data_IF_599139155053
#
_entry.id   IF_599139155053
#
_cell.length_a   1.000
_cell.length_b   1.000
_cell.length_c   1.000
_cell.angle_alpha   90.00
_cell.angle_beta   90.00
_cell.angle_gamma   90.00
#
_symmetry.space_group_name_H-M   'P 1'
#
loop_
_entity.id
_entity.type
_entity.pdbx_description
1 polymer ?
#
# COMPACT_ATOMS: atom_id res chain seq x y z
N UNK A 1 -123.47 -25.30 9.01
CA UNK A 1 -123.79 -26.67 8.85
C UNK A 1 -123.04 -27.16 10.06
N UNK A 2 -123.17 -27.67 11.21
CA UNK A 2 -122.59 -28.37 12.23
C UNK A 2 -122.55 -29.84 11.55
N UNK A 3 -121.64 -30.33 11.28
CA UNK A 3 -121.42 -31.47 11.06
C UNK A 3 -120.69 -32.31 12.62
N UNK A 4 -121.87 -32.67 12.77
CA UNK A 4 -121.72 -33.47 14.09
C UNK A 4 -120.72 -34.98 13.72
N UNK A 5 -119.34 -34.61 14.48
CA UNK A 5 -118.71 -35.62 14.11
C UNK A 5 -118.93 -37.09 14.81
N UNK A 6 -119.66 -37.77 14.62
CA UNK A 6 -120.21 -39.09 14.85
C UNK A 6 -118.97 -39.74 14.80
N UNK A 7 -118.50 -40.05 16.05
CA UNK A 7 -117.31 -41.02 16.25
C UNK A 7 -117.65 -42.40 15.54
N UNK A 8 -117.32 -43.01 14.26
CA UNK A 8 -117.58 -44.19 13.57
C UNK A 8 -117.10 -45.43 14.46
N UNK A 9 -117.98 -46.16 14.97
CA UNK A 9 -118.11 -46.91 15.75
C UNK A 9 -118.07 -48.28 15.17
N UNK A 10 -116.38 -48.72 15.76
CA UNK A 10 -115.99 -49.41 14.78
C UNK A 10 -116.35 -51.05 15.44
N UNK A 11 -116.52 -51.87 14.23
CA UNK A 11 -117.15 -53.43 14.65
C UNK A 11 -115.74 -54.21 16.06
N UNK A 12 -116.31 -55.12 16.08
CA UNK A 12 -115.68 -55.80 17.48
C UNK A 12 -114.49 -56.51 16.65
N UNK A 13 -114.72 -56.97 15.50
CA UNK A 13 -113.46 -57.44 14.29
C UNK A 13 -112.68 -56.54 13.99
N UNK A 14 -113.18 -55.19 13.88
CA UNK A 14 -112.23 -54.29 13.53
C UNK A 14 -111.30 -53.73 15.00
N UNK A 15 -111.90 -53.73 15.82
CA UNK A 15 -111.29 -52.95 17.20
C UNK A 15 -110.45 -54.74 17.28
N UNK A 16 -110.25 -55.35 17.39
CA UNK A 16 -109.56 -56.64 17.45
C UNK A 16 -108.31 -56.44 16.05
N UNK A 17 -108.71 -56.20 15.06
CA UNK A 17 -107.68 -56.07 14.25
C UNK A 17 -106.64 -55.06 14.60
N UNK A 18 -107.15 -53.76 14.84
CA UNK A 18 -106.40 -52.85 14.84
C UNK A 18 -105.70 -53.03 16.74
N UNK A 19 -105.79 -53.64 17.09
CA UNK A 19 -105.44 -54.01 18.73
C UNK A 19 -103.92 -54.83 17.83
N UNK A 20 -104.50 -55.93 17.48
CA UNK A 20 -103.20 -57.13 16.65
C UNK A 20 -102.24 -56.59 15.94
N UNK A 21 -102.88 -55.19 15.17
CA UNK A 21 -101.58 -54.92 14.62
C UNK A 21 -100.57 -54.07 14.88
N UNK A 22 -101.34 -53.67 16.62
CA UNK A 22 -100.37 -52.97 17.48
C UNK A 22 -99.73 -53.85 18.79
N UNK A 23 -99.84 -55.30 18.47
CA UNK A 23 -99.03 -56.40 19.31
C UNK A 23 -100.32 -56.20 20.40
N UNK A 24 -101.21 -55.79 20.21
CA UNK A 24 -102.43 -56.01 21.58
C UNK A 24 -103.06 -57.26 21.10
N UNK A 25 -102.73 -58.91 22.24
CA UNK A 25 -103.59 -59.69 21.92
C UNK A 25 -104.88 -59.91 22.49
N UNK A 26 -106.10 -59.65 22.07
CA UNK A 26 -106.87 -60.00 23.05
C UNK A 26 -108.38 -61.06 21.71
N UNK A 27 -108.67 -62.44 22.96
CA UNK A 27 -109.84 -62.78 21.89
C UNK A 27 -110.87 -62.11 22.29
N UNK A 28 -112.05 -62.56 21.21
CA UNK A 28 -113.71 -61.83 20.87
C UNK A 28 -113.90 -62.04 21.67
N UNK A 29 -113.98 -63.17 22.71
CA UNK A 29 -115.16 -63.85 24.00
C UNK A 29 -114.54 -62.92 25.09
N UNK A 30 -113.17 -62.60 25.31
CA UNK A 30 -112.84 -61.46 26.51
C UNK A 30 -113.39 -60.08 26.31
N UNK A 31 -113.48 -59.81 25.29
CA UNK A 31 -114.34 -58.36 25.04
C UNK A 31 -115.89 -59.06 24.81
N UNK A 32 -116.16 -60.20 25.09
CA UNK A 32 -117.77 -60.73 25.29
C UNK A 32 -118.18 -60.66 26.32
N UNK A 33 -117.43 -60.06 27.42
CA UNK A 33 -117.22 -60.53 28.98
C UNK A 33 -115.87 -60.49 29.35
N UNK A 34 -116.39 -58.36 29.22
CA UNK A 34 -114.82 -58.23 29.92
C UNK A 34 -114.60 -58.35 31.47
N UNK A 35 -113.30 -58.70 31.84
CA UNK A 35 -113.11 -58.77 33.47
C UNK A 35 -112.66 -57.29 33.44
N UNK A 36 -112.89 -56.75 34.79
CA UNK A 36 -112.29 -55.79 34.89
C UNK A 36 -110.24 -55.35 35.09
N UNK A 37 -109.76 -56.68 35.00
CA UNK A 37 -108.60 -56.92 34.94
C UNK A 37 -108.22 -56.44 33.30
N UNK A 38 -108.96 -57.02 31.93
CA UNK A 38 -109.22 -57.06 31.25
C UNK A 38 -109.47 -55.32 30.61
N UNK A 39 -110.63 -55.09 30.90
CA UNK A 39 -110.64 -53.56 30.98
C UNK A 39 -109.86 -52.43 31.12
N UNK A 40 -108.94 -52.93 32.12
CA UNK A 40 -107.73 -51.84 32.55
C UNK A 40 -106.37 -52.08 31.96
N UNK A 41 -106.18 -53.67 31.39
CA UNK A 41 -105.36 -53.81 31.35
C UNK A 41 -105.31 -53.24 29.60
N UNK A 42 -106.18 -53.39 28.82
CA UNK A 42 -106.56 -52.86 27.34
C UNK A 42 -106.62 -51.10 27.39
N UNK A 43 -106.99 -50.82 28.49
CA UNK A 43 -107.46 -49.13 28.31
C UNK A 43 -106.08 -48.64 28.07
N UNK A 44 -105.23 -49.86 29.65
CA UNK A 44 -103.74 -48.72 29.34
C UNK A 44 -102.77 -49.10 28.40
N UNK A 45 -103.07 -50.11 28.21
CA UNK A 45 -102.18 -50.59 26.31
C UNK A 45 -102.80 -49.49 25.62
N UNK A 46 -104.05 -49.28 24.97
CA UNK A 46 -104.36 -48.56 24.18
C UNK A 46 -104.03 -46.43 24.28
N UNK A 47 -103.66 -46.39 25.42
CA UNK A 47 -103.32 -45.10 25.75
C UNK A 47 -101.72 -44.96 25.77
N UNK A 48 -101.38 -46.25 26.35
CA UNK A 48 -99.68 -45.89 25.67
C UNK A 48 -99.27 -46.17 24.15
N UNK A 49 -100.72 -46.44 22.82
CA UNK A 49 -100.80 -46.13 21.70
C UNK A 49 -100.22 -44.71 21.08
N UNK A 50 -101.02 -43.77 22.00
CA UNK A 50 -101.03 -42.71 21.65
C UNK A 50 -99.77 -41.87 22.37
N UNK A 51 -99.36 -41.97 23.60
CA UNK A 51 -98.51 -41.82 23.91
C UNK A 51 -96.90 -41.26 23.34
N UNK A 52 -96.37 -42.48 22.48
CA UNK A 52 -95.82 -42.39 21.47
C UNK A 52 -95.73 -40.97 20.09
N UNK A 53 -97.01 -41.04 19.68
CA UNK A 53 -97.16 -39.97 18.87
C UNK A 53 -97.11 -38.33 19.54
N UNK A 54 -96.83 -38.51 20.28
CA UNK A 54 -96.70 -37.06 21.25
C UNK A 54 -95.16 -36.75 21.22
N UNK A 55 -94.06 -37.78 21.12
CA UNK A 55 -92.56 -37.36 20.62
C UNK A 55 -92.53 -36.32 18.98
N UNK A 56 -93.31 -37.20 18.02
CA UNK A 56 -93.12 -36.96 17.06
C UNK A 56 -93.84 -35.41 16.59
N UNK A 57 -94.77 -35.17 17.51
CA UNK A 57 -95.07 -34.05 17.16
C UNK A 57 -94.96 -32.97 17.84
N UNK A 58 -94.02 -32.96 18.73
CA UNK A 58 -92.95 -31.96 19.79
C UNK A 58 -92.00 -31.35 18.41
N UNK A 59 -91.49 -31.59 17.92
CA UNK A 59 -90.45 -31.34 16.46
C UNK A 59 -91.62 -30.07 15.80
N UNK A 60 -92.86 -30.13 15.81
CA UNK A 60 -93.95 -29.89 14.78
C UNK A 60 -94.41 -28.39 15.47
N UNK A 61 -93.84 -28.15 16.28
CA UNK A 61 -94.60 -26.85 17.06
C UNK A 61 -94.02 -25.46 16.54
N UNK A 62 -93.29 -25.43 15.55
CA UNK A 62 -92.88 -23.96 14.77
C UNK A 62 -93.88 -23.64 13.72
N UNK A 63 -95.06 -24.63 13.08
CA UNK A 63 -95.93 -24.07 11.96
C UNK A 63 -97.30 -23.98 12.46
N UNK A 64 -97.96 -23.25 12.65
CA UNK A 64 -99.66 -22.70 11.74
C UNK A 64 -100.35 -23.52 12.28
N UNK A 65 -101.60 -22.72 12.47
CA UNK A 65 -102.74 -22.11 12.25
C UNK A 65 -104.20 -22.91 11.74
N UNK A 66 -104.04 -23.98 12.55
CA UNK A 66 -105.09 -25.18 11.99
C UNK A 66 -106.22 -25.36 13.34
N UNK A 67 -107.78 -25.35 13.36
CA UNK A 67 -108.44 -25.89 14.28
C UNK A 67 -107.80 -27.49 14.78
N UNK A 68 -107.50 -28.14 13.57
CA UNK A 68 -106.94 -29.68 13.95
C UNK A 68 -106.14 -29.90 14.64
N UNK A 69 -104.88 -28.82 14.63
CA UNK A 69 -103.51 -28.85 14.81
C UNK A 69 -103.92 -28.51 16.47
N UNK A 70 -104.86 -27.75 16.78
CA UNK A 70 -105.35 -26.96 17.86
C UNK A 70 -105.89 -27.71 18.85
N UNK A 71 -107.00 -29.06 18.00
CA UNK A 71 -107.88 -29.91 19.07
C UNK A 71 -106.98 -31.19 19.19
N UNK A 72 -105.49 -31.84 17.91
CA UNK A 72 -104.52 -33.05 18.72
C UNK A 72 -103.72 -32.11 19.83
N UNK A 73 -103.31 -30.94 19.73
CA UNK A 73 -102.41 -30.37 20.93
C UNK A 73 -103.63 -29.95 21.91
N UNK A 74 -104.68 -29.76 22.15
CA UNK A 74 -105.37 -29.67 23.55
C UNK A 74 -105.13 -31.60 24.02
N UNK A 75 -105.81 -32.40 23.23
CA UNK A 75 -106.23 -33.77 23.31
C UNK A 75 -104.60 -34.64 24.02
N UNK A 76 -103.73 -34.24 22.83
CA UNK A 76 -102.57 -34.40 23.60
C UNK A 76 -101.77 -34.06 24.83
N UNK A 77 -101.92 -32.03 25.10
CA UNK A 77 -101.88 -31.27 26.16
C UNK A 77 -102.51 -32.07 27.36
N UNK A 78 -103.57 -32.30 27.27
CA UNK A 78 -104.66 -33.22 28.13
C UNK A 78 -104.31 -34.34 28.68
N UNK A 79 -103.33 -35.50 27.90
CA UNK A 79 -102.77 -36.56 28.36
C UNK A 79 -101.23 -36.37 28.73
N UNK A 80 -101.12 -34.65 28.33
CA UNK A 80 -99.40 -35.28 28.85
C UNK A 80 -99.45 -33.95 29.63
N UNK A 81 -100.36 -33.60 30.71
CA UNK A 81 -100.10 -32.41 31.72
C UNK A 81 -100.41 -33.48 33.00
N UNK A 82 -99.98 -34.67 32.80
CA UNK A 82 -99.99 -35.61 33.80
C UNK A 82 -98.81 -36.35 33.86
N UNK A 83 -97.47 -35.99 33.00
CA UNK A 83 -96.21 -36.76 33.01
C UNK A 83 -94.94 -37.45 34.12
N UNK A 84 -96.01 -36.97 34.83
CA UNK A 84 -94.78 -37.27 36.05
C UNK A 84 -94.87 -38.23 37.10
N UNK A 85 -96.41 -39.23 36.65
CA UNK A 85 -96.58 -40.51 36.71
C UNK A 85 -96.56 -41.68 36.11
N UNK A 86 -95.27 -41.94 36.00
CA UNK A 86 -95.18 -43.26 35.24
C UNK A 86 -96.46 -44.36 36.01
N UNK A 87 -96.97 -45.09 34.58
CA UNK A 87 -98.34 -45.58 35.23
C UNK A 87 -98.64 -46.37 36.04
N UNK A 88 -97.73 -46.46 36.98
CA UNK A 88 -97.96 -47.35 38.45
C UNK A 88 -97.74 -46.09 39.63
N UNK A 89 -96.70 -45.41 39.29
CA UNK A 89 -96.53 -44.59 40.70
C UNK A 89 -97.03 -43.30 40.57
N UNK A 90 -97.96 -43.44 41.53
CA UNK A 90 -98.17 -41.74 42.04
C UNK A 90 -97.13 -41.18 42.73
N UNK A 91 -97.49 -39.71 42.58
CA UNK A 91 -96.39 -38.68 43.57
C UNK A 91 -96.21 -38.91 44.71
N UNK A 92 -95.01 -39.74 45.03
CA UNK A 92 -94.45 -40.24 46.19
C UNK A 92 -94.74 -39.10 47.19
N UNK A 93 -95.09 -37.96 47.36
CA UNK A 93 -94.91 -36.52 48.15
C UNK A 93 -96.90 -37.01 48.26
N UNK A 94 -97.80 -36.99 46.93
CA UNK A 94 -99.04 -36.96 47.25
C UNK A 94 -99.41 -38.45 48.12
N UNK A 95 -98.97 -39.79 48.02
CA UNK A 95 -99.63 -40.93 48.55
C UNK A 95 -98.65 -41.12 50.34
N UNK A 96 -97.40 -39.48 51.04
CA UNK A 96 -97.33 -39.59 51.87
C UNK A 96 -98.69 -38.80 52.72
N UNK A 97 -99.34 -38.13 51.92
CA UNK A 97 -100.73 -37.73 53.08
C UNK A 97 -101.69 -38.71 53.32
N UNK A 98 -101.71 -39.78 52.75
CA UNK A 98 -102.58 -40.71 53.27
C UNK A 98 -102.03 -41.65 54.29
N UNK A 99 -103.06 -42.25 55.47
CA UNK A 99 -102.79 -42.83 56.11
C UNK A 99 -102.75 -44.63 55.20
N UNK A 100 -101.50 -44.92 55.81
CA UNK A 100 -101.16 -46.31 55.56
C UNK A 100 -100.92 -45.69 53.75
N UNK A 101 -99.81 -45.46 53.05
CA UNK A 101 -100.35 -45.53 51.69
C UNK A 101 -99.81 -46.61 50.79
N UNK A 102 -99.47 -47.53 51.20
CA UNK A 102 -99.11 -49.20 50.48
C UNK A 102 -100.68 -49.97 50.49
N UNK A 103 -101.37 -49.52 51.00
CA UNK A 103 -102.91 -50.18 51.09
C UNK A 103 -103.52 -49.54 50.27
N UNK A 104 -103.42 -48.50 49.70
CA UNK A 104 -103.93 -47.15 48.88
C UNK A 104 -103.21 -47.63 47.33
N UNK A 105 -102.01 -48.60 47.41
CA UNK A 105 -101.55 -48.28 45.68
C UNK A 105 -102.63 -48.80 44.85
N UNK A 106 -103.08 -49.69 44.85
CA UNK A 106 -103.90 -49.94 43.91
C UNK A 106 -105.13 -49.26 43.63
N UNK A 107 -105.54 -48.42 44.90
CA UNK A 107 -106.60 -47.38 44.37
C UNK A 107 -106.39 -46.55 43.63
N UNK A 108 -105.19 -45.89 43.68
CA UNK A 108 -104.82 -44.77 42.90
C UNK A 108 -103.96 -45.03 41.76
N UNK A 109 -103.37 -46.04 41.54
CA UNK A 109 -103.64 -47.09 39.87
C UNK A 109 -105.05 -47.10 39.28
N UNK A 110 -105.87 -47.40 40.06
CA UNK A 110 -107.80 -47.41 39.30
C UNK A 110 -107.83 -46.21 39.16
N UNK A 111 -107.75 -45.09 39.72
CA UNK A 111 -108.05 -43.87 40.00
C UNK A 111 -107.36 -42.95 39.01
N UNK A 112 -106.21 -43.16 38.42
CA UNK A 112 -105.35 -42.41 37.82
C UNK A 112 -105.63 -42.82 36.27
N UNK A 113 -105.88 -44.37 36.12
CA UNK A 113 -106.57 -44.72 34.90
C UNK A 113 -107.74 -44.28 34.21
N UNK A 114 -108.82 -44.61 35.78
CA UNK A 114 -109.90 -43.53 35.42
C UNK A 114 -110.52 -42.32 34.53
N UNK A 115 -109.08 -41.08 35.41
CA UNK A 115 -109.43 -39.80 34.87
C UNK A 115 -108.84 -39.81 33.66
N UNK A 116 -107.52 -40.30 33.19
CA UNK A 116 -107.19 -40.54 31.77
C UNK A 116 -108.03 -41.09 31.07
N UNK A 117 -108.21 -41.91 31.48
CA UNK A 117 -109.52 -42.71 30.48
C UNK A 117 -111.01 -41.75 30.00
N UNK A 118 -111.40 -41.30 31.12
CA UNK A 118 -112.31 -39.91 31.05
C UNK A 118 -112.08 -39.00 30.67
N UNK A 119 -111.11 -38.58 30.62
CA UNK A 119 -110.83 -37.07 29.72
C UNK A 119 -110.10 -37.34 28.35
N UNK A 120 -109.48 -39.01 28.10
CA UNK A 120 -109.10 -39.06 26.40
C UNK A 120 -110.52 -39.27 25.90
N UNK A 121 -111.76 -40.11 26.76
CA UNK A 121 -112.91 -40.21 25.82
C UNK A 121 -113.98 -38.92 26.34
N UNK A 122 -113.57 -38.33 26.58
CA UNK A 122 -114.14 -36.54 26.64
C UNK A 122 -113.20 -35.91 25.35
N UNK A 123 -112.00 -35.89 25.35
CA UNK A 123 -111.11 -35.29 24.32
C UNK A 123 -111.51 -35.71 22.89
N UNK A 124 -112.28 -37.26 22.21
CA UNK A 124 -112.48 -37.83 21.38
C UNK A 124 -114.15 -37.51 21.25
N UNK A 125 -114.86 -36.38 21.61
CA UNK A 125 -115.94 -36.36 21.71
C UNK A 125 -116.64 -37.74 21.78
N UNK A 126 -116.33 -38.55 22.37
CA UNK A 126 -117.31 -39.83 22.73
C UNK A 126 -118.59 -39.47 22.94
N UNK A 127 -120.24 -39.67 22.90
CA UNK A 127 -121.23 -39.48 23.28
C UNK A 127 -121.44 -39.88 24.65
N UNK A 128 -121.04 -40.67 24.92
CA UNK A 128 -121.51 -41.51 26.57
C UNK A 128 -120.29 -41.08 27.47
N UNK A 129 -120.46 -40.02 28.58
CA UNK A 129 -119.58 -40.04 29.33
C UNK A 129 -118.69 -41.65 29.65
N UNK A 130 -117.50 -41.54 30.40
CA UNK A 130 -116.95 -42.67 31.31
C UNK A 130 -117.21 -42.57 32.38
N UNK A 131 -117.35 -43.31 33.21
CA UNK A 131 -117.87 -43.50 34.83
C UNK A 131 -116.69 -44.63 35.28
N UNK A 132 -116.88 -44.54 36.82
CA UNK A 132 -115.32 -45.16 37.72
C UNK A 132 -116.38 -47.46 37.19
N UNK A 133 -117.85 -47.34 37.30
CA UNK A 133 -118.54 -48.54 36.58
C UNK A 133 -117.78 -49.21 35.01
N UNK A 134 -117.47 -48.72 34.65
CA UNK A 134 -116.71 -49.03 33.65
C UNK A 134 -115.07 -49.48 33.61
N UNK A 135 -114.55 -49.57 34.63
CA UNK A 135 -113.55 -49.75 34.79
C UNK A 135 -113.57 -51.23 36.21
N UNK A 136 -114.41 -50.49 36.81
CA UNK A 136 -114.23 -52.03 38.33
C UNK A 136 -116.15 -53.16 37.76
N UNK A 137 -116.52 -52.75 37.06
CA UNK A 137 -117.88 -53.62 36.19
C UNK A 137 -117.82 -53.46 34.87
N UNK A 138 -116.91 -53.37 33.78
CA UNK A 138 -117.09 -53.45 32.71
C UNK A 138 -118.44 -53.78 31.83
N UNK A 139 -119.28 -53.19 30.91
CA UNK A 139 -119.64 -54.03 30.37
C UNK A 139 -119.52 -53.97 28.62
N UNK A 140 -119.89 -54.99 28.13
CA UNK A 140 -119.59 -55.30 26.66
C UNK A 140 -119.64 -54.16 25.83
N UNK A 141 -120.90 -54.03 26.00
CA UNK A 141 -120.87 -52.96 24.75
C UNK A 141 -120.32 -51.08 24.88
N UNK A 142 -120.82 -51.13 26.55
CA UNK A 142 -119.65 -49.81 27.04
C UNK A 142 -118.32 -50.09 26.56
N UNK A 143 -117.79 -51.26 26.56
CA UNK A 143 -115.82 -51.26 26.41
C UNK A 143 -115.78 -51.21 24.89
N UNK A 144 -116.65 -51.73 24.20
CA UNK A 144 -116.67 -52.02 22.55
C UNK A 144 -116.59 -50.11 22.34
N UNK A 145 -117.63 -49.60 23.05
CA UNK A 145 -117.94 -47.99 22.69
C UNK A 145 -116.55 -47.28 23.02
N UNK A 146 -115.91 -47.69 23.75
CA UNK A 146 -115.14 -46.63 24.26
C UNK A 146 -113.77 -46.84 23.54
N UNK A 147 -113.68 -48.33 23.72
CA UNK A 147 -112.22 -48.70 22.67
C UNK A 147 -112.39 -48.42 21.49
N UNK A 148 -113.31 -48.39 20.70
CA UNK A 148 -113.84 -47.67 19.30
C UNK A 148 -114.22 -46.49 18.76
N UNK A 149 -114.70 -45.68 20.48
CA UNK A 149 -113.94 -44.07 20.21
C UNK A 149 -112.16 -44.04 20.47
N UNK A 150 -111.35 -44.32 20.95
CA UNK A 150 -110.14 -44.40 21.33
C UNK A 150 -109.30 -44.33 20.15
N UNK A 151 -109.53 -45.48 19.50
CA UNK A 151 -108.71 -46.57 18.32
C UNK A 151 -109.07 -46.19 16.93
N UNK A 152 -110.84 -45.55 16.79
CA UNK A 152 -110.98 -44.47 15.79
C UNK A 152 -110.07 -43.09 15.61
N UNK A 153 -109.69 -42.51 16.37
CA UNK A 153 -109.22 -41.47 17.09
C UNK A 153 -107.50 -41.83 16.58
N UNK A 154 -106.91 -42.97 16.70
CA UNK A 154 -105.52 -43.69 16.84
C UNK A 154 -105.59 -43.56 15.10
N UNK A 155 -106.66 -44.29 14.74
CA UNK A 155 -106.23 -44.62 13.63
C UNK A 155 -106.23 -43.13 12.43
N UNK A 156 -106.75 -42.73 12.90
CA UNK A 156 -107.06 -40.91 12.39
C UNK A 156 -106.10 -40.19 12.61
N UNK A 157 -104.76 -40.34 13.30
CA UNK A 157 -103.61 -39.97 13.71
C UNK A 157 -102.47 -40.04 13.18
N UNK A 158 -102.62 -41.96 13.04
CA UNK A 158 -102.08 -42.47 12.26
C UNK A 158 -101.60 -41.96 11.02
N UNK A 159 -103.30 -42.25 10.45
CA UNK A 159 -103.11 -41.84 9.05
C UNK A 159 -102.70 -40.26 8.33
N UNK A 160 -103.30 -38.71 9.42
CA UNK A 160 -102.73 -37.76 9.41
C UNK A 160 -101.11 -37.70 9.35
N UNK A 161 -100.34 -38.70 10.67
CA UNK A 161 -98.85 -38.34 10.78
C UNK A 161 -98.13 -38.98 9.47
N UNK A 162 -98.63 -39.79 8.73
CA UNK A 162 -98.33 -39.93 7.17
C UNK A 162 -98.50 -39.33 6.26
N UNK A 163 -99.67 -38.43 6.22
CA UNK A 163 -99.67 -38.05 5.01
C UNK A 163 -98.74 -36.59 5.34
N UNK A 164 -98.65 -36.26 6.59
CA UNK A 164 -97.61 -34.92 6.62
C UNK A 164 -95.78 -35.38 6.86
N UNK A 165 -95.54 -36.52 6.84
CA UNK A 165 -94.31 -37.31 6.52
C UNK A 165 -93.41 -36.76 5.95
N UNK A 166 -94.30 -36.23 4.45
CA UNK A 166 -93.21 -35.81 3.08
C UNK A 166 -92.52 -34.18 3.50
N UNK A 167 -93.39 -33.76 4.58
CA UNK A 167 -92.87 -32.54 5.26
C UNK A 167 -91.51 -32.23 6.76
N UNK A 168 -91.81 -33.76 7.26
CA UNK A 168 -91.46 -33.47 8.59
C UNK A 168 -89.79 -34.56 8.52
N UNK A 169 -89.70 -35.40 6.90
CA UNK A 169 -88.19 -36.04 7.06
C UNK A 169 -87.52 -35.09 6.92
N UNK A 170 -87.94 -33.68 5.60
CA UNK A 170 -87.03 -32.94 5.59
C UNK A 170 -86.59 -31.89 6.26
N UNK A 171 -87.85 -31.66 7.91
CA UNK A 171 -87.50 -30.42 8.77
C UNK A 171 -86.62 -31.58 9.83
N UNK A 172 -86.71 -32.52 9.94
CA UNK A 172 -85.64 -33.43 10.57
C UNK A 172 -84.10 -33.27 10.47
N UNK A 173 -83.84 -33.75 8.60
CA UNK A 173 -82.92 -33.47 8.35
C UNK A 173 -82.05 -31.81 8.35
N UNK A 174 -82.98 -30.89 8.33
CA UNK A 174 -82.20 -29.64 8.19
C UNK A 174 -81.92 -29.34 9.73
N UNK A 175 -82.54 -30.13 10.82
CA UNK A 175 -82.40 -29.96 12.39
C UNK A 175 -81.03 -30.41 12.54
N UNK A 176 -80.61 -31.80 12.04
CA UNK A 176 -79.68 -32.37 11.95
C UNK A 176 -78.28 -31.33 11.73
N UNK A 177 -78.68 -30.86 10.14
CA UNK A 177 -77.55 -30.13 9.56
C UNK A 177 -77.12 -28.79 9.93
N UNK A 178 -78.08 -28.58 10.69
CA UNK A 178 -78.31 -27.14 11.90
C UNK A 178 -77.25 -27.33 13.22
N UNK A 179 -77.77 -28.50 14.18
CA UNK A 179 -76.79 -29.23 15.04
C UNK A 179 -75.18 -29.27 14.34
N UNK A 180 -75.05 -30.03 13.34
CA UNK A 180 -73.59 -30.02 13.18
C UNK A 180 -73.36 -28.75 12.41
N UNK A 181 -73.43 -27.98 12.05
CA UNK A 181 -73.08 -26.48 11.33
C UNK A 181 -72.84 -25.71 13.00
N UNK A 182 -73.90 -25.88 13.74
CA UNK A 182 -73.50 -25.37 15.22
C UNK A 182 -72.31 -26.05 15.61
N UNK A 183 -71.98 -27.30 15.39
CA UNK A 183 -70.80 -27.72 16.40
C UNK A 183 -69.39 -27.63 15.88
N UNK A 184 -69.45 -27.27 14.08
CA UNK A 184 -68.61 -26.53 13.52
C UNK A 184 -68.41 -25.16 13.91
N UNK A 185 -68.98 -24.49 13.71
CA UNK A 185 -68.87 -22.97 14.21
C UNK A 185 -68.42 -22.78 15.64
N UNK A 186 -69.01 -23.64 16.68
CA UNK A 186 -67.77 -23.95 17.87
C UNK A 186 -66.62 -24.38 17.90
N UNK A 187 -66.22 -25.24 17.20
CA UNK A 187 -64.44 -25.53 16.82
C UNK A 187 -64.00 -25.03 16.41
N UNK A 188 -64.37 -24.27 15.31
CA UNK A 188 -63.76 -22.99 14.27
C UNK A 188 -63.69 -21.81 15.63
N UNK A 189 -64.32 -21.31 16.20
CA UNK A 189 -64.34 -20.80 16.95
C UNK A 189 -63.62 -20.68 18.62
N UNK A 190 -63.59 -22.14 19.37
CA UNK A 190 -62.38 -21.96 19.57
C UNK A 190 -60.77 -22.52 19.13
N UNK A 191 -60.76 -22.79 17.80
CA UNK A 191 -59.54 -22.72 17.49
C UNK A 191 -58.94 -21.42 17.12
N UNK A 192 -59.51 -20.47 16.30
CA UNK A 192 -59.58 -18.46 16.36
C UNK A 192 -59.06 -18.62 17.87
N UNK A 193 -59.82 -18.67 19.08
CA UNK A 193 -59.06 -18.07 20.21
C UNK A 193 -58.03 -18.53 20.49
N UNK A 194 -57.77 -19.89 20.31
CA UNK A 194 -56.15 -20.43 20.65
C UNK A 194 -55.49 -19.98 19.99
N UNK A 195 -55.78 -19.05 18.54
CA UNK A 195 -54.62 -19.01 17.42
C UNK A 195 -54.51 -17.28 17.62
N UNK A 196 -55.50 -16.48 18.36
CA UNK A 196 -54.89 -15.06 18.88
C UNK A 196 -54.59 -15.29 20.25
N UNK A 197 -54.79 -16.46 21.17
CA UNK A 197 -54.12 -15.86 22.15
C UNK A 197 -52.12 -16.48 22.33
N UNK A 198 -52.10 -17.20 21.19
CA UNK A 198 -50.54 -17.63 20.68
C UNK A 198 -50.53 -16.01 20.35
N UNK A 199 -50.65 -15.16 19.19
CA UNK A 199 -50.27 -14.15 18.47
C UNK A 199 -49.96 -12.99 19.70
N UNK A 200 -51.11 -13.30 20.90
CA UNK A 200 -50.63 -12.30 21.57
C UNK A 200 -49.14 -12.40 22.53
N UNK A 201 -49.11 -13.75 22.63
CA UNK A 201 -47.95 -14.12 23.60
C UNK A 201 -46.68 -14.18 22.60
N UNK A 202 -46.52 -13.79 21.22
CA UNK A 202 -45.77 -13.63 20.87
C UNK A 202 -45.22 -11.92 20.08
N UNK A 203 -46.39 -11.08 20.22
CA UNK A 203 -46.79 -10.23 19.99
C UNK A 203 -45.80 -8.78 20.84
N UNK A 204 -45.45 -9.84 22.03
CA UNK A 204 -44.00 -8.39 22.54
C UNK A 204 -43.23 -9.04 22.27
N UNK A 205 -42.70 -10.65 21.99
CA UNK A 205 -41.17 -10.70 21.53
C UNK A 205 -40.99 -9.93 19.80
N UNK A 206 -42.04 -10.09 19.23
CA UNK A 206 -41.99 -9.27 17.74
C UNK A 206 -41.48 -8.03 17.88
N UNK A 207 -41.98 -7.28 18.93
CA UNK A 207 -42.08 -5.80 19.30
C UNK A 207 -40.44 -5.57 20.04
N UNK A 208 -39.98 -6.53 20.31
CA UNK A 208 -38.81 -6.41 21.42
C UNK A 208 -37.59 -6.89 20.34
N UNK A 209 -37.70 -7.53 19.11
CA UNK A 209 -37.12 -7.52 18.07
C UNK A 209 -36.71 -6.76 17.24
N UNK A 210 -37.76 -6.47 17.34
CA UNK A 210 -38.13 -4.58 16.01
C UNK A 210 -37.82 -4.13 16.88
N UNK A 211 -37.09 -3.78 17.94
CA UNK A 211 -36.52 -2.71 19.17
C UNK A 211 -35.14 -2.85 18.39
N UNK A 212 -34.62 -3.83 18.77
CA UNK A 212 -33.39 -4.42 18.76
C UNK A 212 -33.02 -4.24 16.61
N UNK A 213 -33.63 -4.80 15.98
CA UNK A 213 -33.66 -4.18 14.62
C UNK A 213 -32.95 -2.61 14.39
N UNK A 214 -33.72 -1.91 15.31
CA UNK A 214 -33.91 -0.69 15.17
C UNK A 214 -32.60 0.08 15.55
N UNK A 215 -31.63 -0.53 16.75
CA UNK A 215 -31.39 -0.27 17.69
C UNK A 215 -29.72 -0.51 16.88
N UNK A 216 -29.81 -1.23 16.31
CA UNK A 216 -28.53 -2.00 15.06
C UNK A 216 -28.77 -1.20 14.08
N UNK A 217 -29.78 -0.83 13.21
CA UNK A 217 -29.00 0.11 12.25
C UNK A 217 -29.13 1.17 12.52
N UNK A 218 -29.17 1.84 13.60
CA UNK A 218 -28.91 3.27 13.72
C UNK A 218 -26.98 3.20 14.44
N UNK A 219 -26.89 2.07 15.06
CA UNK A 219 -26.02 1.86 15.53
C UNK A 219 -25.18 1.73 14.15
N UNK A 220 -25.16 0.71 13.25
CA UNK A 220 -24.62 0.65 11.84
C UNK A 220 -24.52 2.35 11.16
N UNK A 221 -25.83 2.99 11.74
CA UNK A 221 -25.28 4.32 10.90
C UNK A 221 -24.32 5.50 11.25
N UNK A 222 -24.10 5.07 12.26
CA UNK A 222 -23.39 6.13 14.21
C UNK A 222 -21.90 5.55 13.44
N UNK A 223 -21.39 4.13 12.98
CA UNK A 223 -20.06 3.45 12.65
C UNK A 223 -19.54 3.85 11.22
N UNK A 224 -20.83 3.29 10.22
CA UNK A 224 -20.63 4.27 8.60
C UNK A 224 -20.05 5.81 9.13
N UNK A 225 -20.75 6.34 9.77
CA UNK A 225 -20.66 8.02 9.88
C UNK A 225 -19.27 8.37 10.39
N UNK A 226 -18.80 7.30 11.42
CA UNK A 226 -17.45 7.83 12.13
C UNK A 226 -16.23 6.96 10.94
N UNK A 227 -16.24 5.94 10.81
CA UNK A 227 -15.77 5.17 9.53
C UNK A 227 -15.49 6.52 8.31
N UNK A 228 -15.95 7.25 7.85
CA UNK A 228 -16.22 8.19 6.85
C UNK A 228 -15.25 9.16 7.46
N UNK A 229 -15.14 9.62 8.59
CA UNK A 229 -14.78 10.62 9.28
C UNK A 229 -13.41 10.07 9.71
N UNK A 230 -12.80 8.94 10.02
CA UNK A 230 -11.85 8.55 9.99
C UNK A 230 -10.55 8.20 8.49
N UNK A 231 -11.96 7.76 8.01
CA UNK A 231 -10.62 7.88 6.73
C UNK A 231 -10.70 9.09 5.95
N UNK A 232 -11.93 10.36 6.59
CA UNK A 232 -11.36 11.77 5.93
C UNK A 232 -9.55 12.08 6.85
N UNK A 233 -9.71 11.67 8.33
CA UNK A 233 -8.82 12.02 9.02
C UNK A 233 -7.42 11.29 8.31
N UNK A 234 -7.65 9.96 8.12
CA UNK A 234 -6.47 9.44 7.53
C UNK A 234 -5.62 9.56 6.55
N UNK A 235 -6.48 10.44 5.52
CA UNK A 235 -6.33 10.92 4.22
C UNK A 235 -5.03 12.29 4.30
N UNK A 236 -6.03 12.89 5.64
CA UNK A 236 -5.58 14.21 5.72
C UNK A 236 -4.16 14.18 6.26
N UNK A 237 -3.90 13.27 7.51
CA UNK A 237 -2.81 12.59 7.36
C UNK A 237 -1.49 12.18 6.80
N UNK A 238 -1.95 11.37 6.07
CA UNK A 238 -1.05 10.71 4.72
C UNK A 238 -1.01 12.08 3.76
N UNK A 239 -1.34 12.99 3.58
CA UNK A 239 -1.15 13.99 2.47
C UNK A 239 0.04 14.85 3.53
N UNK A 240 -0.35 14.88 5.23
CA UNK A 240 0.78 15.95 5.79
C UNK A 240 2.32 15.16 5.54
N UNK A 241 1.82 13.54 5.89
CA UNK A 241 3.25 12.77 5.66
C UNK A 241 3.66 12.88 4.62
N UNK A 242 3.35 13.09 3.29
CA UNK A 242 3.54 13.67 1.90
C UNK A 242 4.71 14.63 1.91
N UNK A 243 4.21 15.29 2.22
CA UNK A 243 4.46 17.17 2.26
C UNK A 243 5.68 17.34 3.31
N UNK A 244 5.75 16.35 4.56
CA UNK A 244 6.96 16.47 5.71
C UNK A 244 8.20 15.43 4.88
N UNK A 245 7.92 14.44 4.00
CA UNK A 245 8.83 13.90 3.34
C UNK A 245 9.48 14.57 2.12
N UNK A 246 8.40 15.38 1.41
CA UNK A 246 8.78 16.60 0.15
C UNK A 246 9.91 17.33 1.31
N UNK A 247 9.14 18.15 2.25
CA UNK A 247 10.48 18.75 3.35
C UNK A 247 11.77 18.37 3.61
N UNK A 248 11.78 17.35 3.59
CA UNK A 248 12.74 16.39 4.30
C UNK A 248 13.50 16.52 2.90
N UNK A 249 13.03 15.63 1.87
CA UNK A 249 14.32 15.69 0.30
C UNK A 249 14.53 16.83 -0.01
N UNK A 250 13.81 17.92 0.17
CA UNK A 250 14.50 19.53 -0.22
C UNK A 250 15.52 20.21 0.49
N UNK A 251 15.22 19.47 2.16
CA UNK A 251 16.52 20.09 3.33
C UNK A 251 17.21 19.02 2.65
N UNK A 252 17.67 17.92 2.45
CA UNK A 252 18.54 16.77 2.29
C UNK A 252 19.22 17.49 1.11
N UNK A 253 18.34 18.07 0.04
CA UNK A 253 19.48 18.77 -1.24
C UNK A 253 19.91 19.60 -1.27
N UNK A 254 19.40 20.48 -0.23
CA UNK A 254 20.12 22.20 0.11
C UNK A 254 20.92 21.48 1.22
N UNK A 255 21.15 20.31 1.88
CA UNK A 255 22.27 20.03 2.53
C UNK A 255 23.22 19.76 2.03
N UNK A 256 22.78 18.96 0.65
CA UNK A 256 24.30 17.96 -0.23
C UNK A 256 24.92 19.30 -1.29
N UNK A 257 24.13 20.73 -1.50
CA UNK A 257 24.17 21.84 -2.11
C UNK A 257 25.30 22.40 -1.27
N UNK A 258 25.06 22.62 0.11
CA UNK A 258 25.79 23.45 0.84
C UNK A 258 26.82 23.02 1.34
N UNK A 259 26.98 21.41 1.72
CA UNK A 259 28.11 20.82 1.96
C UNK A 259 29.33 20.81 0.44
N UNK A 260 28.59 20.49 -0.64
CA UNK A 260 29.42 20.88 -1.85
C UNK A 260 30.16 22.01 -2.01
N UNK A 261 28.93 23.24 -1.28
CA UNK A 261 29.46 24.46 -1.61
C UNK A 261 30.75 24.69 -0.64
N UNK A 262 30.65 24.52 0.68
CA UNK A 262 31.56 24.27 2.09
C UNK A 262 32.84 23.52 1.17
N UNK A 263 33.05 22.47 0.11
CA UNK A 263 33.83 21.90 -0.01
C UNK A 263 34.69 22.59 -1.11
N UNK A 264 33.84 23.64 -1.76
CA UNK A 264 34.30 24.23 -3.11
C UNK A 264 35.16 25.51 -2.63
N UNK A 265 34.33 25.65 -1.20
CA UNK A 265 35.38 26.90 -0.37
C UNK A 265 36.48 26.14 0.49
N UNK A 266 36.52 25.74 0.85
CA UNK A 266 37.71 24.91 1.89
C UNK A 266 39.11 24.28 0.50
N UNK A 267 38.60 23.92 -0.49
CA UNK A 267 39.45 24.15 -1.64
C UNK A 267 40.44 25.32 -1.98
N UNK A 268 39.86 26.33 -1.58
CA UNK A 268 40.07 27.85 -1.82
C UNK A 268 40.92 28.27 -0.63
N UNK A 269 40.84 27.68 0.80
CA UNK A 269 41.09 28.06 1.68
C UNK A 269 42.00 27.08 1.64
N UNK A 270 43.60 28.03 1.74
CA UNK A 270 44.77 27.09 1.99
C UNK A 270 44.80 26.44 3.13
N UNK A 271 44.85 25.45 2.99
CA UNK A 271 44.73 24.04 3.82
C UNK A 271 45.68 23.45 5.07
N UNK A 272 47.03 24.17 4.65
CA UNK A 272 48.07 24.08 5.76
C UNK A 272 48.50 25.73 5.66
N UNK A 273 48.32 26.84 6.56
CA UNK A 273 49.28 27.50 6.42
C UNK A 273 50.84 27.81 6.55
N UNK A 274 50.95 26.59 7.52
CA UNK A 274 52.61 26.75 8.27
C UNK A 274 53.09 25.56 6.92
N UNK A 275 53.02 24.89 6.03
CA UNK A 275 53.72 24.90 4.54
C UNK A 275 53.82 26.09 3.91
N UNK A 276 52.48 26.91 3.80
CA UNK A 276 53.46 28.05 2.93
C UNK A 276 54.45 28.56 3.71
N UNK A 277 54.02 29.14 4.70
CA UNK A 277 54.94 29.91 5.45
C UNK A 277 56.42 29.32 5.74
N UNK A 278 56.55 27.85 5.75
CA UNK A 278 57.70 26.99 5.40
C UNK A 278 58.09 27.23 4.17
N UNK A 279 57.53 27.34 2.91
CA UNK A 279 58.10 26.99 1.53
C UNK A 279 58.54 28.87 1.23
N UNK A 280 57.93 29.66 1.88
CA UNK A 280 58.42 31.28 1.73
C UNK A 280 59.50 31.06 2.45
N UNK A 281 59.93 30.77 3.83
CA UNK A 281 61.12 31.12 4.23
C UNK A 281 62.35 30.35 4.36
N UNK A 282 61.87 28.97 3.62
CA UNK A 282 62.70 27.90 2.90
C UNK A 282 63.17 29.03 1.73
N UNK A 283 62.64 29.59 0.45
CA UNK A 283 62.78 30.65 -0.60
C UNK A 283 63.41 31.98 -0.28
N UNK A 284 63.25 32.43 0.71
CA UNK A 284 64.35 33.26 1.41
C UNK A 284 65.30 32.80 2.12
N UNK A 285 65.91 31.66 2.43
CA UNK A 285 67.02 31.27 2.42
C UNK A 285 67.91 30.99 1.64
N UNK A 286 67.04 30.32 -0.04
CA UNK A 286 67.47 30.03 -1.35
C UNK A 286 67.93 31.36 -1.57
N UNK A 287 66.96 32.60 -1.34
CA UNK A 287 67.69 34.28 -1.78
C UNK A 287 68.94 34.88 -1.53
N UNK A 288 68.77 34.51 0.15
CA UNK A 288 70.12 34.60 0.52
C UNK A 288 71.71 33.84 0.08
N UNK A 289 71.45 32.52 0.13
CA UNK A 289 72.25 32.11 -0.71
C UNK A 289 72.31 32.25 -1.91
N UNK A 290 71.64 32.47 -2.92
CA UNK A 290 71.97 33.10 -3.95
C UNK A 290 72.78 34.56 -4.31
N UNK A 291 72.68 35.31 -3.23
CA UNK A 291 72.78 36.72 -2.95
C UNK A 291 74.60 36.56 -2.96
N UNK A 292 74.56 35.56 -1.76
CA UNK A 292 75.81 35.76 -1.14
C UNK A 292 76.88 34.99 -2.14
N UNK A 293 76.37 33.86 -2.95
CA UNK A 293 77.10 33.12 -3.57
C UNK A 293 77.01 34.44 -4.68
N UNK A 294 76.44 35.21 -5.62
CA UNK A 294 76.51 36.11 -6.68
C UNK A 294 78.05 37.25 -5.69
N UNK A 295 77.83 37.69 -4.35
CA UNK A 295 78.79 38.59 -4.33
C UNK A 295 80.38 37.72 -4.51
N UNK A 296 80.26 36.65 -4.02
CA UNK A 296 81.62 35.57 -3.85
C UNK A 296 82.13 36.05 -5.52
N UNK A 297 81.31 35.32 -6.54
CA UNK A 297 81.74 35.41 -7.76
C UNK A 297 81.81 36.53 -8.13
N UNK A 298 81.10 37.76 -8.13
CA UNK A 298 81.54 39.43 -8.07
C UNK A 298 83.09 39.56 -7.93
N UNK A 299 83.69 38.69 -6.43
CA UNK A 299 84.82 39.31 -5.72
C UNK A 299 85.78 38.49 -6.81
N UNK A 300 85.45 37.27 -7.02
CA UNK A 300 85.96 36.75 -8.26
C UNK A 300 86.17 36.98 -9.42
N UNK A 301 85.38 37.85 -10.03
CA UNK A 301 85.35 38.10 -11.44
C UNK A 301 86.25 39.63 -11.51
N UNK A 302 86.37 40.50 -10.47
CA UNK A 302 87.01 41.48 -9.58
C UNK A 302 89.15 41.20 -9.43
N UNK A 303 89.24 40.26 -8.62
CA UNK A 303 90.38 38.98 -8.70
C UNK A 303 90.82 39.03 -10.39
N UNK A 304 89.99 38.24 -10.81
CA UNK A 304 90.76 37.90 -12.15
C UNK A 304 90.81 39.57 -12.94
N UNK A 305 90.11 40.13 -13.23
CA UNK A 305 90.18 41.34 -13.67
C UNK A 305 92.03 42.28 -13.07
N UNK A 306 91.40 42.72 -12.21
CA UNK A 306 93.14 43.04 -11.65
C UNK A 306 94.54 42.33 -11.86
N UNK A 307 94.42 40.38 -12.23
CA UNK A 307 95.13 39.51 -12.59
C UNK A 307 95.60 39.71 -13.72
N UNK A 308 94.89 39.83 -14.53
CA UNK A 308 94.39 39.95 -16.00
C UNK A 308 95.00 41.46 -16.62
N UNK A 309 94.91 42.38 -15.81
CA UNK A 309 96.01 44.37 -15.88
C UNK A 309 97.26 43.83 -15.49
N UNK A 310 97.21 42.83 -14.08
CA UNK A 310 99.35 43.04 -13.96
C UNK A 310 99.38 42.11 -14.95
N UNK A 311 99.16 40.97 -15.86
CA UNK A 311 99.36 39.81 -17.27
C UNK A 311 99.78 41.14 -18.66
N UNK A 312 98.64 42.17 -18.70
CA UNK A 312 98.79 43.37 -19.22
C UNK A 312 100.04 43.79 -19.89
N UNK A 313 100.33 44.37 -17.94
CA UNK A 313 101.88 45.08 -18.29
C UNK A 313 102.86 44.30 -18.15
N UNK A 314 102.69 42.63 -17.75
CA UNK A 314 103.87 42.25 -17.75
C UNK A 314 103.95 41.76 -19.34
N UNK A 315 103.29 41.71 -20.44
CA UNK A 315 102.95 41.37 -21.67
C UNK A 315 103.46 42.22 -22.52
N UNK A 316 102.85 43.91 -21.85
CA UNK A 316 103.50 45.18 -22.76
C UNK A 316 105.17 45.08 -22.55
N UNK A 317 105.87 45.11 -21.27
CA UNK A 317 107.16 44.90 -21.15
C UNK A 317 108.15 43.44 -21.90
N UNK A 318 107.38 42.42 -21.78
CA UNK A 318 108.31 41.67 -22.43
C UNK A 318 107.90 41.85 -24.05
N UNK A 319 107.20 42.60 -24.51
CA UNK A 319 107.04 42.82 -25.85
C UNK A 319 107.62 43.67 -26.07
N UNK A 320 108.20 44.98 -25.33
CA UNK A 320 109.42 45.89 -25.64
C UNK A 320 110.85 45.34 -24.99
N UNK A 321 110.87 43.96 -24.54
CA UNK A 321 112.07 43.48 -24.59
C UNK A 321 112.61 42.55 -25.73
N UNK A 322 111.22 41.74 -26.26
CA UNK A 322 111.52 41.09 -27.61
C UNK A 322 112.05 42.01 -28.62
N UNK A 323 111.49 43.38 -28.92
CA UNK A 323 112.08 44.42 -29.99
C UNK A 323 113.06 45.16 -29.54
N UNK A 324 114.22 45.02 -28.21
CA UNK A 324 115.10 45.03 -28.07
C UNK A 324 116.22 44.02 -28.27
N UNK A 325 115.88 42.53 -28.06
CA UNK A 325 116.79 41.48 -28.51
C UNK A 325 117.03 40.84 -30.02
N UNK A 326 115.36 41.45 -30.74
CA UNK A 326 115.60 41.59 -32.51
C UNK A 326 116.37 42.47 -32.68
N UNK A 327 116.51 43.67 -32.36
CA UNK A 327 117.82 44.65 -32.84
C UNK A 327 119.42 44.35 -32.37
N UNK A 328 119.87 43.70 -31.13
CA UNK A 328 120.80 43.04 -31.27
C UNK A 328 120.94 42.23 -32.05
N UNK A 329 120.14 40.91 -32.38
CA UNK A 329 120.01 39.83 -33.33
C UNK A 329 120.41 40.33 -34.79
N UNK A 330 119.80 41.49 -34.93
CA UNK A 330 121.08 41.91 -36.58
C UNK A 330 121.48 43.03 -36.36
N UNK A 331 122.35 43.40 -35.13
CA UNK A 331 123.70 43.70 -35.04
C UNK A 331 124.79 42.53 -34.88
N UNK A 332 124.52 41.64 -34.20
CA UNK A 332 124.84 39.83 -34.55
C UNK A 332 125.35 39.25 -35.71
N UNK A 333 123.93 40.27 -36.26
CA UNK A 333 124.10 38.99 -38.44
C UNK A 333 124.94 39.96 -39.05
N UNK A 334 125.05 41.15 -38.74
CA UNK A 334 125.92 41.89 -39.56
C UNK A 334 127.57 42.26 -39.12
N UNK A 335 127.95 41.52 -37.60
CA UNK A 335 128.86 41.44 -37.03
C UNK A 335 129.71 39.95 -37.85
N UNK A 336 128.64 38.96 -37.86
CA UNK A 336 129.06 37.53 -38.56
C UNK A 336 129.30 37.57 -40.14
N UNK A 337 129.36 38.91 -40.56
CA UNK A 337 129.38 39.06 -42.12
C UNK A 337 130.51 39.45 -42.49
N UNK A 338 131.11 40.59 -41.20
CA UNK A 338 132.23 40.98 -41.16
C UNK A 338 133.73 39.91 -40.59
N UNK A 339 133.36 38.85 -40.02
CA UNK A 339 134.28 38.15 -39.81
C UNK A 339 134.60 36.92 -40.77
N UNK A 340 133.85 36.69 -41.47
CA UNK A 340 134.00 35.91 -42.97
C UNK A 340 135.22 36.38 -43.83
N UNK A 341 134.50 38.21 -43.88
CA UNK A 341 135.63 38.57 -44.89
C UNK A 341 137.31 38.96 -44.21
N UNK A 342 136.90 39.40 -42.96
CA UNK A 342 138.12 39.42 -42.14
C UNK A 342 139.48 38.04 -42.31
N UNK A 343 138.68 36.87 -42.46
CA UNK A 343 139.37 35.48 -42.49
C UNK A 343 139.44 35.38 -43.77
N UNK A 344 138.94 36.15 -44.88
CA UNK A 344 139.50 36.09 -46.45
C UNK A 344 140.77 36.72 -46.46
N UNK A 345 140.40 37.92 -45.91
CA UNK A 345 141.12 38.90 -46.35
C UNK A 345 142.58 38.95 -45.49
N UNK A 346 142.84 37.92 -44.43
CA UNK A 346 143.77 37.84 -43.88
C UNK A 346 144.77 36.27 -44.53
N UNK A 347 143.99 35.36 -44.77
CA UNK A 347 144.70 34.24 -45.97
C UNK A 347 145.36 35.28 -46.99
N UNK A 348 144.94 36.24 -47.85
CA UNK A 348 145.17 37.16 -49.04
C UNK A 348 146.39 37.46 -48.28
N UNK A 349 146.72 38.24 -47.45
CA UNK A 349 147.47 39.08 -46.70
C UNK A 349 149.05 37.88 -46.47
N UNK A 350 148.90 36.59 -46.01
CA UNK A 350 149.77 35.67 -45.55
C UNK A 350 150.24 35.31 -47.24
N UNK A 351 149.67 34.92 -48.28
CA UNK A 351 150.25 34.81 -49.79
C UNK A 351 151.28 36.55 -50.32
N UNK A 352 150.56 37.17 -50.27
CA UNK A 352 151.12 38.46 -50.65
C UNK A 352 152.58 38.54 -49.76
N UNK A 353 152.81 38.61 -48.19
CA UNK A 353 153.46 38.47 -48.08
C UNK A 353 155.25 37.41 -47.89
N UNK A 354 154.69 36.46 -48.51
CA UNK A 354 155.72 35.29 -49.19
C UNK A 354 156.14 36.13 -50.49
N UNK A 355 155.57 36.31 -51.10
CA UNK A 355 155.42 37.37 -52.57
C UNK A 355 156.45 37.89 -52.41
N UNK A 356 156.22 39.38 -51.29
CA UNK A 356 157.07 40.50 -51.02
C UNK A 356 158.36 39.77 -50.31
N UNK A 357 158.90 38.80 -49.41
CA UNK A 357 159.97 38.45 -49.04
C UNK A 357 160.62 37.80 -50.11
N UNK A 358 160.31 37.10 -50.98
CA UNK A 358 160.64 36.68 -51.76
C UNK A 358 161.52 37.32 -53.11
N UNK A 359 160.69 38.25 -53.73
CA UNK A 359 160.88 40.00 -54.16
C UNK A 359 162.56 40.42 -53.58
N UNK A 360 162.29 40.61 -52.51
CA UNK A 360 163.20 41.42 -51.07
C UNK A 360 164.50 41.04 -51.21
N UNK A 361 164.57 39.28 -50.76
CA UNK A 361 165.90 38.41 -51.40
C UNK A 361 166.44 38.72 -52.61
N UNK A 362 166.08 38.70 -53.93
CA UNK A 362 166.51 39.22 -54.94
C UNK A 362 166.91 40.50 -55.01
N UNK A 363 166.31 41.22 -54.26
CA UNK A 363 166.74 42.86 -54.02
C UNK A 363 167.98 43.42 -53.69
N UNK A 364 168.03 42.35 -52.58
CA UNK A 364 169.35 42.23 -51.42
C UNK A 364 170.67 42.00 -52.26
N UNK A 365 170.38 40.91 -52.89
CA UNK A 365 171.39 39.98 -53.68
C UNK A 365 171.77 40.72 -55.11
N UNK A 366 170.67 41.43 -55.64
CA UNK A 366 171.47 42.80 -56.80
C UNK A 366 172.21 43.71 -55.74
N UNK A 367 171.27 44.33 -54.81
CA UNK A 367 171.87 45.68 -54.58
C UNK A 367 173.35 45.28 -53.84
N UNK A 368 174.09 44.02 -53.26
CA UNK A 368 174.91 43.89 -53.18
C UNK A 368 176.12 43.70 -53.73
N UNK A 369 175.52 43.51 -55.48
CA UNK A 369 176.55 43.51 -56.52
C UNK A 369 176.35 44.83 -57.17
N UNK A 370 175.89 45.96 -56.45
CA UNK A 370 175.84 47.30 -56.82
C UNK A 370 177.11 47.76 -56.28
N UNK A 371 176.77 47.83 -54.78
CA UNK A 371 177.67 48.66 -53.88
C UNK A 371 179.21 47.52 -53.96
N UNK A 372 179.31 46.95 -54.42
CA UNK A 372 180.72 45.88 -54.70
C UNK A 372 181.29 46.92 -56.23
N UNK A 373 180.28 47.59 -57.37
CA UNK A 373 180.77 48.01 -58.53
C UNK A 373 181.06 49.43 -57.97
N UNK A 374 180.17 49.97 -57.21
CA UNK A 374 180.44 51.31 -57.05
C UNK A 374 181.63 51.47 -55.46
N UNK A 375 182.21 50.50 -55.17
CA UNK A 375 183.36 50.67 -54.31
C UNK A 375 184.70 50.48 -54.97
N UNK A 376 184.37 49.62 -56.15
CA UNK A 376 185.97 49.42 -56.98
C UNK A 376 185.87 50.97 -58.11
N UNK A 377 184.22 51.15 -58.07
CA UNK A 377 184.91 52.80 -59.04
C UNK A 377 185.33 54.01 -58.31
N UNK A 378 184.97 54.23 -57.09
CA UNK A 378 185.11 55.16 -56.17
C UNK A 378 186.34 54.65 -55.99
N UNK A 379 187.33 53.67 -55.58
CA UNK A 379 189.02 53.32 -55.65
C UNK A 379 189.53 53.72 -57.01
N UNK A 380 189.04 54.27 -57.71
CA UNK A 380 189.54 54.46 -59.31
C UNK A 380 189.10 56.22 -59.29
N UNK A 381 188.36 56.60 -58.80
CA UNK A 381 188.15 57.73 -58.67
C UNK A 381 189.12 58.86 -57.73
N UNK A 382 189.61 58.45 -56.48
CA UNK A 382 190.15 58.58 -55.81
C UNK A 382 191.64 58.71 -56.08
N UNK A 383 192.55 57.63 -56.84
CA UNK A 383 193.61 57.42 -58.05
C UNK A 383 193.38 59.00 -58.83
N UNK A 384 192.48 58.97 -59.32
CA UNK A 384 192.32 60.39 -60.20
C UNK A 384 192.70 61.68 -59.70
N UNK A 385 192.22 61.64 -58.88
CA UNK A 385 192.30 62.97 -57.54
C UNK A 385 193.12 63.38 -56.67
N UNK A 386 193.97 62.41 -56.08
CA UNK A 386 195.18 62.31 -55.87
C UNK A 386 196.55 62.66 -56.81
N UNK A 387 196.16 62.32 -58.32
CA UNK A 387 196.95 62.57 -59.66
C UNK A 387 196.77 64.22 -60.12
N UNK A 388 195.20 64.75 -59.72
CA UNK A 388 195.13 65.87 -60.70
C UNK A 388 195.40 67.02 -59.48
N UNK A 389 195.59 66.95 -58.33
CA UNK A 389 196.09 67.61 -56.87
C UNK A 389 197.25 67.45 -56.66
N UNK A 390 198.26 66.42 -57.31
CA UNK A 390 199.86 67.04 -57.69
C UNK A 390 199.58 67.46 -58.80
N UNK A 391 199.17 67.52 -59.93
CA UNK A 391 199.38 68.53 -60.84
C UNK A 391 198.74 69.52 -60.75
N UNK A 392 197.70 70.38 -59.77
CA UNK A 392 197.14 71.64 -59.39
C UNK A 392 198.48 72.35 -58.27
N UNK A 393 199.18 71.14 -57.67
CA UNK A 393 200.29 71.98 -56.92
C UNK A 393 201.22 72.12 -57.96
N UNK A 394 201.84 71.35 -59.14
CA UNK A 394 202.80 72.03 -59.86
C UNK A 394 202.17 73.00 -60.52
N UNK A 395 201.33 73.02 -60.85
CA UNK A 395 201.07 74.04 -61.82
C UNK A 395 200.85 75.33 -60.87
N UNK A 396 200.90 75.46 -59.56
CA UNK A 396 200.82 76.50 -58.61
C UNK A 396 202.74 76.87 -58.37
N UNK A 397 203.45 75.68 -58.45
CA UNK A 397 204.81 75.98 -58.40
C UNK A 397 205.62 76.72 -59.16
N UNK A 398 205.01 76.62 -60.62
CA UNK A 398 205.40 77.56 -62.29
C UNK A 398 205.07 78.54 -61.86
N UNK A 399 204.04 79.33 -61.59
CA UNK A 399 203.71 80.02 -62.15
C UNK A 399 203.65 81.85 -60.95
N UNK A 400 204.05 80.74 -59.36
CA UNK A 400 204.98 81.86 -59.00
C UNK A 400 206.54 82.06 -59.49
N UNK A 401 206.78 81.28 -60.16
CA UNK A 401 208.11 81.49 -61.01
C UNK A 401 208.42 83.03 -61.69
N UNK A 402 207.44 83.14 -62.23
CA UNK A 402 207.48 84.11 -63.19
C UNK A 402 206.20 85.53 -62.91
N UNK A 403 206.36 86.82 -62.52
CA UNK A 403 206.77 87.68 -63.13
C UNK A 403 206.41 89.03 -62.28
N UNK A 404 207.62 90.00 -62.29
CA UNK A 404 207.28 90.58 -61.04
C UNK A 404 207.22 92.18 -60.99
N UNK A 405 205.81 92.65 -61.14
CA UNK A 405 205.23 93.94 -60.76
C UNK A 405 203.58 94.10 -60.87
N UNK A 406 203.44 94.88 -60.50
CA UNK A 406 201.74 95.34 -59.53
C UNK A 406 201.37 95.20 -58.40
N UNK A 407 202.10 95.62 -57.47
CA UNK A 407 202.78 96.26 -56.20
C UNK A 407 202.13 97.45 -56.43
N UNK A 408 200.98 98.48 -55.60
CA UNK A 408 200.39 99.80 -55.50
C UNK A 408 199.28 99.75 -57.01
N UNK A 409 198.11 99.80 -56.55
CA UNK A 409 197.10 99.90 -57.47
C UNK A 409 195.71 98.46 -57.37
N UNK A 410 194.97 98.47 -56.25
CA UNK A 410 193.59 98.05 -56.45
C UNK A 410 193.20 98.70 -55.02
N UNK A 411 193.78 99.50 -54.46
CA UNK A 411 192.66 101.18 -53.67
C UNK A 411 192.38 101.73 -54.79
N UNK A 412 191.46 102.19 -55.33
CA UNK A 412 190.57 102.92 -56.30
C UNK A 412 190.23 101.83 -57.76
N UNK A 413 189.03 101.84 -57.85
CA UNK A 413 188.72 101.14 -59.36
C UNK A 413 188.22 100.25 -59.42
N UNK A 414 186.85 99.91 -59.53
CA UNK A 414 186.07 100.53 -59.88
C UNK A 414 184.77 99.42 -59.64
N UNK A 415 183.84 99.81 -58.68
CA UNK A 415 182.62 100.34 -59.17
C UNK A 415 181.95 99.00 -60.05
N UNK A 416 180.59 98.94 -59.78
CA UNK A 416 179.76 97.80 -60.73
C UNK A 416 180.20 96.15 -61.12
N UNK A 417 179.12 95.17 -60.52
CA UNK A 417 177.74 95.40 -61.13
C UNK A 417 177.64 93.75 -60.76
N UNK A 418 175.92 93.68 -60.59
CA UNK A 418 175.23 92.08 -60.50
C UNK A 418 175.72 90.82 -60.03
#
# INVERSE_FOLDING_TARGET
MSSSYQVQQLSRSEILSTLAANDIHVREEDLLRPTPDLASSLYSAVLSLIDPLQYHYHYFYFSASSHFNHFCALVLNLVLSRRDEDHGQADFHALGRLDNPDLHADSVRVMNLFHKIKEMVAAVFCPTPFTLKDLLKPDPNRTALFLSAILNFYLHMVGKLESLRPYVDPINSYVEKQTELESQIAELNAEIAVLKHAREMEQPLVLEVDAKVKELRQTIQSLNTQQMSLKASFRTLRDKTKEIEEKISNADFALVQSAQENAKLRSKIVQSPEKLQGAVEEKKVTLTEAKNSERSAMQAFQEKTTTLEIYSKAAKKMSKQLAQMQAIQEQVNSGKAIDKDVKVLKAKLSDDRMLEMSLEAKLVERQGKVEQLEESRKAFEKERELKYEEATKRLNSVKWKWNPRGMILHQEEKKFKL
#
